data_IF_396905105211
#
_entry.id   IF_396905105211
#
_cell.length_a   1.000
_cell.length_b   1.000
_cell.length_c   1.000
_cell.angle_alpha   90.00
_cell.angle_beta   90.00
_cell.angle_gamma   90.00
#
_symmetry.space_group_name_H-M   'P 1'
#
loop_
_entity.id
_entity.type
_entity.pdbx_description
1 polymer ?
#
# COMPACT_ATOMS: atom_id res chain seq x y z
N UNK A 1 5.47 -19.74 23.36
CA UNK A 1 5.13 -18.13 23.76
C UNK A 1 4.17 -17.68 22.31
N UNK A 2 3.41 -16.91 22.56
CA UNK A 2 2.65 -16.47 21.76
C UNK A 2 3.21 -16.17 20.45
N UNK A 3 3.09 -16.26 19.26
CA UNK A 3 4.50 -15.61 18.17
C UNK A 3 3.79 -14.73 17.75
N UNK A 4 4.75 -13.51 17.37
CA UNK A 4 4.41 -11.91 16.65
C UNK A 4 4.93 -11.99 15.33
N UNK A 5 4.15 -11.69 14.60
CA UNK A 5 4.84 -11.43 13.15
C UNK A 5 5.22 -9.79 13.08
N UNK A 6 5.59 -9.38 12.33
CA UNK A 6 6.02 -8.21 11.59
C UNK A 6 5.26 -7.77 10.70
N UNK A 7 4.53 -6.68 10.28
CA UNK A 7 3.89 -6.46 8.80
C UNK A 7 3.70 -5.36 8.62
N UNK A 8 4.54 -5.51 6.95
CA UNK A 8 4.38 -4.02 6.08
C UNK A 8 3.17 -4.15 5.72
N UNK A 9 2.36 -3.01 6.12
CA UNK A 9 1.05 -2.44 5.41
C UNK A 9 1.44 -1.57 4.37
N UNK A 10 1.92 -2.25 3.25
CA UNK A 10 2.40 -0.29 1.78
C UNK A 10 0.87 -0.25 1.44
N UNK A 11 1.59 0.66 0.22
CA UNK A 11 0.48 1.57 -0.39
C UNK A 11 -0.23 0.34 -1.92
N UNK A 12 1.12 0.26 -2.08
CA UNK A 12 0.59 -0.92 -3.30
C UNK A 12 0.96 -2.35 -2.88
N UNK A 13 1.52 -3.05 -1.88
CA UNK A 13 2.44 -4.21 -1.56
C UNK A 13 2.02 -4.33 -0.18
N UNK A 14 1.85 -5.48 0.61
CA UNK A 14 2.09 -5.76 1.85
C UNK A 14 2.48 -7.10 1.88
N UNK A 15 3.29 -6.84 3.12
CA UNK A 15 4.28 -8.74 3.93
C UNK A 15 4.30 -8.57 5.05
N UNK A 16 3.94 -9.78 5.44
CA UNK A 16 5.00 -10.39 6.87
C UNK A 16 5.86 -11.30 7.13
N UNK A 17 6.49 -10.86 7.99
CA UNK A 17 7.58 -11.71 8.21
C UNK A 17 7.37 -11.98 9.95
N UNK A 18 8.48 -13.08 10.20
CA UNK A 18 8.57 -13.79 11.55
C UNK A 18 9.79 -14.22 12.13
N UNK A 19 10.47 -14.50 12.99
CA UNK A 19 11.29 -14.96 13.18
C UNK A 19 11.73 -16.28 13.50
N UNK A 20 12.22 -17.22 12.62
CA UNK A 20 12.96 -18.57 12.50
C UNK A 20 13.80 -18.87 13.43
N UNK A 21 14.26 -20.44 13.47
CA UNK A 21 15.33 -20.48 13.97
C UNK A 21 16.76 -19.92 13.42
N UNK A 22 16.79 -19.66 12.01
CA UNK A 22 17.52 -19.58 11.43
C UNK A 22 17.57 -17.54 11.44
N UNK A 23 16.32 -16.58 11.98
CA UNK A 23 16.34 -15.88 11.80
C UNK A 23 15.10 -14.97 11.23
N UNK A 24 14.85 -13.76 11.15
CA UNK A 24 13.70 -12.99 10.49
C UNK A 24 13.81 -13.64 8.96
N UNK A 25 12.45 -13.66 8.64
CA UNK A 25 12.41 -14.33 7.29
C UNK A 25 10.90 -13.53 6.84
N UNK A 26 10.83 -13.42 6.11
CA UNK A 26 9.58 -12.84 4.87
C UNK A 26 8.84 -14.27 4.81
N UNK A 27 7.21 -14.11 5.17
CA UNK A 27 6.10 -15.50 5.43
C UNK A 27 5.99 -15.64 4.08
N UNK A 28 6.58 -16.35 3.28
CA UNK A 28 5.79 -16.85 1.91
C UNK A 28 4.88 -18.31 1.90
N UNK A 29 3.13 -17.62 1.48
CA UNK A 29 2.37 -18.82 1.86
C UNK A 29 2.56 -19.55 0.44
N UNK A 30 2.30 -21.20 0.73
CA UNK A 30 2.62 -21.74 -0.48
C UNK A 30 1.78 -21.94 -1.92
N UNK A 31 2.61 -21.48 -2.77
CA UNK A 31 1.53 -21.03 -4.22
C UNK A 31 1.67 -19.41 -4.29
N UNK A 32 1.97 -19.26 -3.83
CA UNK A 32 1.74 -17.25 -3.45
C UNK A 32 2.98 -16.53 -3.93
N UNK A 33 3.36 -15.37 -3.93
CA UNK A 33 4.04 -15.07 -3.63
C UNK A 33 4.49 -13.80 -2.25
N UNK A 34 5.77 -14.03 -1.72
CA UNK A 34 5.65 -13.51 -0.27
C UNK A 34 5.44 -11.69 -0.38
N UNK A 35 4.90 -11.59 -1.49
CA UNK A 35 3.37 -9.73 -1.42
C UNK A 35 2.78 -9.86 -1.56
N UNK A 36 2.16 -9.42 -1.08
CA UNK A 36 0.42 -9.38 -1.25
C UNK A 36 -0.08 -8.15 -2.04
N UNK A 37 -0.62 -8.19 -2.88
CA UNK A 37 -0.79 -6.79 -3.66
C UNK A 37 -1.75 -5.96 -2.61
N UNK A 38 -1.43 -4.51 -2.48
CA UNK A 38 -2.77 -4.12 -1.24
C UNK A 38 -3.98 -3.32 -2.65
N UNK A 39 -4.43 -4.80 -2.65
CA UNK A 39 -5.95 -4.34 -3.78
C UNK A 39 -6.70 -5.21 -3.07
N UNK A 40 -7.85 -4.79 -3.44
CA UNK A 40 -9.11 -5.55 -2.73
C UNK A 40 -10.33 -4.88 -3.90
N UNK A 41 -11.09 -6.50 -4.51
CA UNK A 41 -12.24 -6.19 -4.99
C UNK A 41 -13.29 -7.18 -4.82
N UNK A 42 -14.92 -6.01 -4.61
CA UNK A 42 -16.19 -6.33 -3.80
C UNK A 42 -17.00 -7.13 -5.18
N UNK A 43 -16.93 -8.70 -4.67
CA UNK A 43 -17.96 -9.75 -5.91
C UNK A 43 -18.74 -10.07 -4.92
N UNK A 44 -20.21 -10.66 -5.55
CA UNK A 44 -20.97 -11.75 -5.22
C UNK A 44 -21.03 -12.73 -4.10
N UNK A 45 -19.19 -12.96 -3.97
CA UNK A 45 -19.16 -13.68 -2.73
C UNK A 45 -18.14 -13.31 -2.00
N UNK A 46 -18.16 -12.09 -1.95
CA UNK A 46 -17.29 -11.42 -1.01
C UNK A 46 -16.26 -10.53 -1.55
N UNK A 47 -15.09 -10.29 -0.59
CA UNK A 47 -13.77 -9.91 -1.08
C UNK A 47 -12.70 -10.76 -1.63
N UNK A 48 -12.23 -10.03 -2.43
CA UNK A 48 -11.42 -10.54 -3.28
C UNK A 48 -10.01 -9.91 -2.74
N UNK A 49 -8.88 -10.11 -2.53
CA UNK A 49 -7.88 -9.41 -1.93
C UNK A 49 -6.57 -9.99 -2.33
N UNK A 50 -5.84 -9.25 -2.66
CA UNK A 50 -4.26 -9.35 -3.38
C UNK A 50 -4.17 -9.47 -4.94
N UNK A 51 -3.17 -11.03 -5.29
CA UNK A 51 -3.16 -11.14 -6.54
C UNK A 51 -4.65 -11.43 -7.15
N UNK A 52 -5.28 -11.96 -6.53
CA UNK A 52 -7.08 -12.31 -7.23
C UNK A 52 -7.82 -10.79 -7.39
N UNK A 53 -7.91 -10.04 -6.75
CA UNK A 53 -8.18 -8.99 -7.02
C UNK A 53 -7.62 -7.92 -8.03
N UNK A 54 -6.19 -8.29 -7.69
CA UNK A 54 -5.86 -7.47 -9.08
C UNK A 54 -5.85 -8.27 -10.01
N UNK A 55 -6.10 -9.45 -10.67
CA UNK A 55 -6.40 -10.13 -11.67
C UNK A 55 -7.84 -9.64 -11.93
N UNK A 56 -9.23 -9.48 -11.35
CA UNK A 56 -10.07 -9.22 -11.97
C UNK A 56 -9.99 -7.76 -11.48
N UNK A 57 -9.57 -6.53 -11.52
CA UNK A 57 -9.71 -5.62 -11.61
C UNK A 57 -10.13 -4.73 -12.65
N UNK A 58 -9.98 -5.42 -13.88
CA UNK A 58 -10.09 -4.22 -15.45
C UNK A 58 -11.47 -4.77 -15.74
N UNK A 59 -12.02 -6.40 -14.79
CA UNK A 59 -13.18 -7.00 -15.19
C UNK A 59 -14.78 -6.16 -13.75
N UNK A 60 -14.08 -5.62 -12.88
CA UNK A 60 -14.79 -4.91 -12.19
C UNK A 60 -14.51 -3.65 -11.38
N UNK A 61 -13.87 -2.58 -12.13
CA UNK A 61 -13.18 -1.45 -11.80
C UNK A 61 -13.79 -0.65 -11.06
N UNK A 62 -15.20 -0.43 -10.90
CA UNK A 62 -16.11 0.55 -9.74
C UNK A 62 -15.60 -0.33 -8.09
N UNK A 63 -15.40 -1.23 -8.42
CA UNK A 63 -15.59 -2.07 -6.83
C UNK A 63 -14.17 -2.86 -6.97
N UNK A 64 -13.32 -2.30 -7.75
CA UNK A 64 -11.54 -2.26 -6.89
C UNK A 64 -11.06 -1.31 -6.21
N UNK A 65 -10.69 -1.40 -5.11
CA UNK A 65 -9.64 -0.49 -4.19
C UNK A 65 -8.44 -0.65 -4.15
N UNK A 66 -7.62 0.35 -4.88
CA UNK A 66 -6.23 0.19 -4.36
C UNK A 66 -5.69 1.62 -3.71
N UNK A 67 -4.63 1.27 -3.26
CA UNK A 67 -3.74 2.62 -2.60
C UNK A 67 -4.40 3.24 -1.36
N UNK A 68 -5.03 2.33 -0.78
CA UNK A 68 -5.95 2.11 0.24
C UNK A 68 -5.17 3.06 1.43
N UNK A 69 -4.04 3.05 1.93
CA UNK A 69 -3.05 3.77 2.76
C UNK A 69 -3.04 5.01 2.48
N UNK A 70 -3.42 5.76 1.23
CA UNK A 70 -3.37 7.40 1.26
C UNK A 70 -4.74 7.78 1.78
N UNK A 71 -5.58 7.17 1.95
CA UNK A 71 -6.84 7.51 2.83
C UNK A 71 -6.81 7.43 3.84
N UNK A 72 -5.91 6.48 4.60
CA UNK A 72 -6.26 6.32 6.05
C UNK A 72 -5.91 8.01 6.80
N UNK A 73 -6.57 7.51 7.87
CA UNK A 73 -6.83 8.96 9.05
C UNK A 73 -6.65 10.38 8.17
N UNK A 74 -7.28 10.54 7.09
CA UNK A 74 -7.37 11.71 6.00
C UNK A 74 -8.98 12.16 5.78
N UNK A 75 -9.04 13.74 6.05
CA UNK A 75 -10.45 13.86 5.38
C UNK A 75 -10.49 14.16 4.06
N UNK A 76 -11.64 14.38 3.44
CA UNK A 76 -11.94 15.02 1.80
C UNK A 76 -10.97 15.80 1.70
N UNK A 77 -10.88 16.73 2.49
CA UNK A 77 -10.14 18.50 2.84
C UNK A 77 -8.78 17.87 1.88
N UNK A 78 -7.73 17.14 2.61
CA UNK A 78 -6.63 16.52 2.50
C UNK A 78 -6.55 15.85 1.80
N UNK A 79 -7.34 15.19 0.29
CA UNK A 79 -7.26 15.05 -0.56
C UNK A 79 -7.30 15.57 -1.96
N UNK A 80 -7.88 16.92 -1.66
CA UNK A 80 -8.27 17.71 -2.78
C UNK A 80 -8.29 17.05 -4.24
N UNK A 81 -8.14 17.52 -5.17
CA UNK A 81 -8.45 16.53 -6.51
C UNK A 81 -8.00 15.40 -6.49
N UNK A 82 -7.11 14.97 -6.29
CA UNK A 82 -6.91 13.48 -6.06
C UNK A 82 -7.89 12.29 -6.32
N UNK A 83 -9.00 12.78 -5.56
CA UNK A 83 -9.88 12.13 -5.13
C UNK A 83 -10.82 11.34 -6.87
N UNK A 84 -10.85 12.59 -7.40
CA UNK A 84 -11.64 12.53 -9.05
C UNK A 84 -11.04 11.47 -9.79
N UNK A 85 -9.71 11.41 -9.49
CA UNK A 85 -9.02 10.20 -10.59
C UNK A 85 -9.20 9.18 -10.07
N UNK A 86 -9.28 8.52 -8.62
CA UNK A 86 -9.66 7.32 -8.39
C UNK A 86 -10.90 6.88 -9.60
N UNK A 87 -11.32 5.36 -9.83
CA UNK A 87 -12.04 4.97 -10.53
C UNK A 87 -12.94 4.23 -9.47
N UNK A 88 -12.52 4.37 -8.36
CA UNK A 88 -13.99 4.42 -7.02
C UNK A 88 -14.46 5.46 -6.48
N UNK A 89 -15.65 5.48 -5.66
CA UNK A 89 -16.21 6.86 -5.42
C UNK A 89 -16.16 6.96 -3.52
N UNK A 90 -15.57 8.09 -3.73
CA UNK A 90 -15.29 8.43 -2.26
C UNK A 90 -16.33 9.65 -1.73
N UNK A 91 -17.14 8.95 -0.50
CA UNK A 91 -17.66 9.99 0.04
C UNK A 91 -17.45 10.62 1.22
N UNK A 92 -17.98 11.80 1.59
CA UNK A 92 -17.89 12.26 3.05
C UNK A 92 -19.11 11.65 4.23
N UNK A 93 -18.70 11.06 5.07
CA UNK A 93 -19.36 10.77 6.20
C UNK A 93 -19.33 12.10 7.32
N UNK A 94 -20.30 11.72 8.54
CA UNK A 94 -20.24 12.74 9.33
C UNK A 94 -18.98 12.90 9.63
N UNK A 95 -18.56 14.43 10.28
CA UNK A 95 -17.41 14.69 11.15
C UNK A 95 -16.31 14.55 10.01
N UNK A 96 -16.51 14.81 9.04
CA UNK A 96 -15.30 15.34 7.58
C UNK A 96 -14.41 13.68 7.46
N UNK A 97 -15.00 12.92 7.96
CA UNK A 97 -14.45 11.23 7.72
C UNK A 97 -14.73 10.77 6.68
N UNK A 98 -14.23 10.23 5.52
CA UNK A 98 -14.38 9.59 4.41
C UNK A 98 -14.43 8.08 4.54
N UNK A 99 -15.36 7.79 3.55
CA UNK A 99 -15.31 6.58 3.00
C UNK A 99 -15.31 6.12 1.74
N UNK A 100 -15.24 4.95 1.59
CA UNK A 100 -15.38 4.76 -0.12
C UNK A 100 -16.81 3.76 -0.37
N UNK A 101 -17.26 4.62 -1.61
CA UNK A 101 -18.53 3.63 -2.16
C UNK A 101 -18.59 2.44 -2.45
N UNK A 102 -19.35 1.05 -2.27
CA UNK A 102 -18.59 0.13 -2.85
C UNK A 102 -20.03 -0.34 -3.06
N UNK A 103 -20.90 -0.18 -4.54
CA UNK A 103 -22.42 -0.53 -4.65
C UNK A 103 -23.45 0.32 -3.78
N UNK A 104 -24.51 -0.53 -2.83
CA UNK A 104 -25.00 0.04 -1.96
C UNK A 104 -24.24 0.54 -0.13
N UNK A 105 -23.14 -0.14 -0.33
CA UNK A 105 -22.36 0.18 0.97
C UNK A 105 -21.31 1.28 0.54
N UNK A 106 -21.18 1.47 2.42
CA UNK A 106 -20.02 2.47 2.71
C UNK A 106 -18.87 1.60 3.46
N UNK A 107 -17.68 1.83 3.33
CA UNK A 107 -16.69 1.27 4.66
C UNK A 107 -15.68 2.47 4.56
N UNK A 108 -15.13 2.55 5.84
CA UNK A 108 -14.06 3.10 6.10
C UNK A 108 -12.76 2.81 5.61
N UNK A 109 -12.01 3.39 5.39
CA UNK A 109 -10.46 3.22 4.88
C UNK A 109 -9.71 1.99 5.84
N UNK A 110 -10.16 2.26 7.13
CA UNK A 110 -9.76 1.53 8.10
C UNK A 110 -10.14 -0.38 8.03
N UNK A 111 -11.27 -0.27 7.85
CA UNK A 111 -11.86 -1.36 7.26
C UNK A 111 -11.55 -1.90 6.11
N UNK A 112 -11.21 -1.28 4.86
CA UNK A 112 -11.21 -2.15 3.83
C UNK A 112 -9.29 -2.41 4.19
N UNK A 113 -8.72 -1.72 4.78
CA UNK A 113 -6.77 -2.02 5.08
C UNK A 113 -7.31 -3.24 6.26
N UNK A 114 -8.11 -3.53 7.10
CA UNK A 114 -8.27 -4.70 7.77
C UNK A 114 -8.45 -5.76 6.56
N UNK A 115 -9.16 -6.00 5.42
CA UNK A 115 -9.27 -7.23 4.60
C UNK A 115 -8.00 -7.29 4.11
N UNK A 116 -7.11 -6.61 3.66
CA UNK A 116 -5.55 -6.84 3.33
C UNK A 116 -5.04 -7.38 4.85
N UNK A 117 -5.18 -6.79 5.74
CA UNK A 117 -4.52 -7.29 7.22
C UNK A 117 -4.72 -8.88 7.19
N UNK A 118 -6.32 -8.92 7.31
CA UNK A 118 -6.87 -10.31 7.40
C UNK A 118 -6.16 -11.39 5.80
N UNK A 119 -5.56 -11.21 4.73
CA UNK A 119 -5.33 -11.96 4.20
C UNK A 119 -3.79 -11.99 4.48
N UNK A 120 -2.97 -11.01 4.61
CA UNK A 120 -1.88 -11.10 5.28
C UNK A 120 -1.83 -12.10 6.54
N UNK A 121 -2.05 -12.13 7.30
CA UNK A 121 -2.56 -12.68 8.78
C UNK A 121 -2.69 -14.15 8.18
N UNK A 122 -3.65 -14.59 7.46
CA UNK A 122 -4.03 -16.23 6.93
C UNK A 122 -3.23 -16.69 6.20
N UNK A 123 -2.15 -16.00 5.65
CA UNK A 123 -1.60 -16.55 4.80
C UNK A 123 -0.01 -16.92 5.65
N UNK A 124 0.19 -15.71 6.80
CA UNK A 124 1.21 -15.69 8.03
C UNK A 124 0.10 -17.43 8.63
N UNK A 125 -0.73 -17.42 9.02
CA UNK A 125 -1.58 -18.64 9.69
C UNK A 125 -1.09 -19.94 8.93
N UNK A 126 -1.61 -19.76 7.44
CA UNK A 126 -1.17 -21.36 6.69
C UNK A 126 0.39 -21.72 7.26
N UNK A 127 1.36 -20.51 6.64
CA UNK A 127 2.80 -21.26 6.98
C UNK A 127 3.52 -21.38 8.30
N UNK A 128 2.75 -20.78 9.36
CA UNK A 128 3.13 -21.05 10.91
C UNK A 128 2.61 -22.44 11.30
N UNK A 129 1.29 -22.53 10.67
CA UNK A 129 0.64 -23.75 11.13
C UNK A 129 0.00 -23.80 12.82
N UNK A 130 -0.28 -21.83 13.09
CA UNK A 130 -0.93 -21.69 14.25
C UNK A 130 -1.56 -20.27 14.00
N UNK A 131 -2.21 -19.82 14.70
CA UNK A 131 -3.25 -18.89 14.78
C UNK A 131 -2.05 -17.42 15.38
N UNK A 132 -2.41 -16.90 14.52
CA UNK A 132 -1.66 -15.28 14.89
C UNK A 132 -2.27 -14.27 15.21
N UNK A 133 -2.55 -13.69 17.08
CA UNK A 133 -3.25 -12.92 17.55
C UNK A 133 -2.29 -11.61 17.25
N UNK A 134 -0.89 -11.45 17.77
CA UNK A 134 0.24 -10.62 17.30
C UNK A 134 0.84 -9.67 16.18
N UNK A 135 0.66 -8.92 16.29
CA UNK A 135 1.58 -8.18 15.42
C UNK A 135 2.69 -6.81 15.39
N UNK A 136 3.29 -6.08 15.25
CA UNK A 136 4.63 -4.95 14.87
C UNK A 136 4.18 -4.69 13.58
N UNK A 137 3.84 -3.35 13.58
CA UNK A 137 3.31 -3.06 12.21
C UNK A 137 4.29 -1.76 11.79
N UNK A 138 4.47 -1.89 10.74
CA UNK A 138 5.18 -0.89 10.34
C UNK A 138 4.28 0.34 9.60
N UNK A 139 4.93 1.85 9.82
CA UNK A 139 4.01 2.99 9.08
C UNK A 139 5.38 4.49 8.79
N UNK A 140 4.80 5.05 7.65
CA UNK A 140 6.12 6.16 7.23
C UNK A 140 6.40 6.66 8.79
N UNK A 141 7.56 7.29 8.41
CA UNK A 141 7.84 8.26 9.66
C UNK A 141 7.03 9.25 9.80
N UNK A 142 7.01 10.18 8.87
CA UNK A 142 6.00 11.27 8.59
C UNK A 142 4.53 11.21 9.05
N UNK A 143 3.76 9.86 9.74
CA UNK A 143 2.64 9.55 9.50
C UNK A 143 2.09 10.49 10.83
N UNK A 144 1.39 11.24 11.47
CA UNK A 144 0.51 11.99 11.63
C UNK A 144 -0.44 11.28 12.97
N UNK A 145 -0.19 10.88 14.64
CA UNK A 145 -1.02 10.51 15.38
C UNK A 145 -2.75 9.92 14.84
N UNK A 146 -3.43 10.45 13.95
CA UNK A 146 -4.79 10.17 13.25
C UNK A 146 -4.16 8.75 12.39
N UNK A 147 -3.44 9.32 11.56
CA UNK A 147 -2.90 7.97 10.81
C UNK A 147 -2.32 6.56 11.16
N UNK A 148 -1.92 6.98 12.35
CA UNK A 148 -1.20 5.46 12.93
C UNK A 148 -2.20 5.17 14.38
N UNK A 149 -3.24 5.83 14.65
CA UNK A 149 -4.61 5.36 15.29
C UNK A 149 -5.21 4.52 13.99
N UNK A 150 -5.39 4.94 12.87
CA UNK A 150 -6.17 4.18 11.74
C UNK A 150 -5.35 3.11 11.47
N UNK A 151 -4.22 3.24 11.22
CA UNK A 151 -3.82 1.62 11.54
C UNK A 151 -4.05 0.82 12.67
N UNK A 152 -3.78 0.93 13.33
CA UNK A 152 -3.92 0.17 14.70
C UNK A 152 -5.65 -0.26 14.49
N UNK A 153 -6.24 0.87 14.49
CA UNK A 153 -7.74 0.55 14.11
C UNK A 153 -7.98 -0.55 13.11
N UNK A 154 -7.40 -0.36 11.87
CA UNK A 154 -7.36 -1.49 10.71
C UNK A 154 -6.95 -2.90 11.57
N UNK A 155 -5.68 -2.74 11.73
CA UNK A 155 -5.01 -4.07 12.69
C UNK A 155 -6.09 -4.57 13.88
N UNK A 156 -6.67 -3.90 14.44
CA UNK A 156 -7.74 -4.93 15.42
C UNK A 156 -9.35 -5.13 14.52
N UNK A 157 -9.48 -4.54 13.08
CA UNK A 157 -10.77 -4.85 12.63
C UNK A 157 -9.93 -6.27 12.00
N UNK A 158 -9.01 -6.38 11.78
CA UNK A 158 -8.31 -7.70 11.04
C UNK A 158 -8.61 -8.95 12.41
N UNK A 159 -8.61 -8.83 13.45
CA UNK A 159 -8.59 -9.89 14.66
C UNK A 159 -6.90 -9.33 15.03
N UNK A 160 -5.95 -8.23 15.13
CA UNK A 160 -4.95 -8.51 15.20
C UNK A 160 -4.57 -7.90 16.89
N UNK A 161 -4.14 -7.91 17.50
CA UNK A 161 -3.48 -6.94 18.45
C UNK A 161 -1.99 -6.14 18.37
N UNK A 162 -1.92 -5.01 18.04
CA UNK A 162 -0.78 -4.17 17.78
C UNK A 162 -0.11 -3.84 18.92
N UNK A 163 0.81 -5.08 18.96
CA UNK A 163 2.01 -5.09 20.13
C UNK A 163 2.82 -3.61 19.75
N UNK A 164 3.09 -3.41 19.00
CA UNK A 164 3.84 -1.84 18.31
C UNK A 164 3.77 -1.45 17.02
N UNK A 165 3.73 0.13 16.96
CA UNK A 165 3.74 0.59 16.16
C UNK A 165 5.20 1.12 15.59
N UNK A 166 5.98 0.97 14.47
CA UNK A 166 7.29 1.18 14.21
C UNK A 166 7.29 2.09 13.20
N UNK A 167 8.45 2.83 13.24
CA UNK A 167 8.31 3.80 11.83
C UNK A 167 9.05 2.96 10.37
N UNK A 168 8.93 2.88 9.13
CA UNK A 168 9.50 2.36 8.09
C UNK A 168 10.90 2.27 8.04
N UNK A 169 11.71 3.58 8.36
CA UNK A 169 12.88 3.90 8.08
C UNK A 169 13.43 3.08 9.48
N UNK A 170 12.92 2.95 10.48
CA UNK A 170 13.96 2.21 11.70
C UNK A 170 13.78 0.99 11.79
N UNK A 171 12.57 0.03 10.96
CA UNK A 171 12.51 -0.91 10.35
C UNK A 171 13.60 -1.36 9.41
N UNK A 172 13.60 -0.74 8.13
CA UNK A 172 14.86 -0.59 7.30
C UNK A 172 16.12 -0.24 7.74
N UNK A 173 16.39 0.72 8.93
CA UNK A 173 17.57 0.22 9.27
C UNK A 173 18.23 -0.98 10.11
N UNK A 174 17.22 -1.57 11.38
CA UNK A 174 17.02 -2.62 11.40
C UNK A 174 17.62 -4.06 10.43
N UNK A 175 16.49 -3.86 9.70
CA UNK A 175 17.06 -4.69 8.76
C UNK A 175 17.76 -5.21 7.88
N UNK A 176 18.67 -4.11 7.93
CA UNK A 176 19.84 -3.23 6.92
C UNK A 176 20.97 -4.15 8.43
N UNK A 177 20.79 -4.65 9.23
CA UNK A 177 21.99 -4.85 10.01
C UNK A 177 22.43 -3.95 10.91
N UNK A 178 21.97 -2.34 10.72
CA UNK A 178 22.99 -1.53 11.20
C UNK A 178 23.04 -1.02 12.55
N UNK A 179 22.23 -2.22 13.66
CA UNK A 179 22.05 -2.44 14.48
C UNK A 179 23.48 -3.04 15.24
N UNK A 180 24.22 -3.45 14.55
CA UNK A 180 25.49 -4.17 14.94
C UNK A 180 26.59 -3.01 14.83
N UNK A 181 26.13 -1.99 14.56
CA UNK A 181 26.96 -0.34 13.89
C UNK A 181 26.97 0.09 15.57
N UNK A 182 27.86 0.82 16.33
CA UNK A 182 27.98 0.94 17.40
C UNK A 182 27.45 2.65 17.67
N UNK A 183 28.27 3.31 16.47
CA UNK A 183 27.85 5.08 16.18
C UNK A 183 27.60 5.09 15.02
N UNK A 184 26.76 6.33 14.74
CA UNK A 184 26.93 7.00 12.85
C UNK A 184 25.73 7.81 12.88
N UNK A 185 25.70 7.98 11.86
CA UNK A 185 24.33 8.87 11.50
C UNK A 185 24.36 7.87 10.12
N UNK A 186 22.72 7.55 9.56
CA UNK A 186 22.23 7.27 8.75
C UNK A 186 21.15 8.14 7.96
N UNK A 187 20.92 7.77 6.47
CA UNK A 187 19.78 8.33 5.80
C UNK A 187 18.70 7.44 5.18
N UNK A 188 18.00 6.91 5.40
CA UNK A 188 16.76 5.88 4.68
C UNK A 188 15.90 6.66 3.63
N UNK A 189 15.91 6.36 2.56
CA UNK A 189 15.42 7.35 1.30
C UNK A 189 14.23 6.39 1.15
N UNK A 190 12.46 6.22 1.35
CA UNK A 190 11.86 5.63 0.91
C UNK A 190 10.92 5.99 -0.10
N UNK A 191 11.08 5.94 -1.35
CA UNK A 191 10.30 5.78 -2.26
C UNK A 191 9.12 4.81 -2.69
N UNK A 192 8.04 4.75 -2.09
CA UNK A 192 7.44 3.92 -2.11
C UNK A 192 6.07 3.81 -3.14
N UNK A 193 5.34 2.82 -3.22
CA UNK A 193 4.36 3.40 -4.36
C UNK A 193 3.46 4.64 -4.11
N UNK A 194 3.00 4.87 -2.84
CA UNK A 194 1.92 6.15 -2.83
C UNK A 194 2.72 7.53 -1.58
N UNK A 195 3.79 7.20 -0.89
CA UNK A 195 4.54 8.28 -0.47
C UNK A 195 6.05 7.58 -0.51
N UNK A 196 6.83 9.49 -0.38
CA UNK A 196 7.73 9.40 -0.19
C UNK A 196 8.41 9.95 0.82
N UNK A 197 9.34 9.20 1.84
CA UNK A 197 9.93 9.51 2.64
C UNK A 197 11.56 9.95 2.98
N UNK A 198 12.59 10.61 3.69
CA UNK A 198 13.63 10.51 3.76
C UNK A 198 13.78 10.99 5.93
N UNK A 199 14.94 10.35 5.88
CA UNK A 199 14.58 9.99 7.50
C UNK A 199 16.18 10.24 8.25
N UNK A 200 16.95 11.02 8.80
CA UNK A 200 18.02 11.03 9.36
C UNK A 200 18.10 10.03 10.55
N UNK A 201 18.49 9.03 10.93
CA UNK A 201 18.28 8.66 12.20
C UNK A 201 20.36 8.58 12.83
N UNK A 202 20.01 9.01 13.90
CA UNK A 202 21.42 8.74 14.74
C UNK A 202 21.28 7.31 15.42
N UNK A 203 22.52 6.99 15.27
CA UNK A 203 22.77 5.46 15.71
C UNK A 203 23.97 5.38 16.91
N UNK A 204 23.19 5.18 18.05
CA UNK A 204 23.93 4.81 18.99
C UNK A 204 24.14 3.58 19.74
N UNK A 205 24.97 2.61 19.78
CA UNK A 205 24.69 1.38 20.01
C UNK A 205 23.33 0.74 19.20
N UNK A 206 22.46 0.17 20.16
CA UNK A 206 21.60 -0.47 19.75
C UNK A 206 19.85 0.28 19.90
N UNK A 207 20.35 1.91 20.32
CA UNK A 207 19.06 2.80 20.27
C UNK A 207 18.97 3.33 18.76
N UNK A 208 18.08 3.41 17.76
CA UNK A 208 17.70 4.38 16.67
C UNK A 208 16.76 5.22 17.05
N UNK A 209 17.78 6.24 16.98
CA UNK A 209 17.02 7.82 17.31
C UNK A 209 16.64 8.50 15.79
N UNK A 210 15.55 8.94 15.48
CA UNK A 210 15.54 9.48 14.22
C UNK A 210 15.45 11.13 14.69
N UNK A 211 16.53 11.81 13.85
CA UNK A 211 16.45 13.06 14.14
C UNK A 211 15.97 14.50 13.22
N UNK A 212 15.63 13.46 12.37
CA UNK A 212 14.65 14.37 11.17
C UNK A 212 13.95 13.49 10.35
N UNK A 213 12.80 13.79 10.06
CA UNK A 213 12.14 13.22 8.67
C UNK A 213 11.50 14.32 8.11
N UNK A 214 11.65 13.94 6.42
CA UNK A 214 10.64 14.76 5.72
C UNK A 214 10.50 14.09 4.52
N UNK A 215 9.27 14.28 3.91
CA UNK A 215 8.36 13.35 2.20
C UNK A 215 7.56 14.05 2.42
N UNK A 216 6.66 13.19 1.05
CA UNK A 216 5.63 13.93 0.76
C UNK A 216 4.93 12.71 0.89
N UNK A 217 3.36 12.83 1.62
CA UNK A 217 2.28 11.74 1.27
C UNK A 217 1.05 11.43 0.47
N UNK A 218 1.94 12.20 -0.66
CA UNK A 218 1.06 12.11 -2.07
C UNK A 218 2.39 11.97 -3.17
N UNK A 219 3.17 11.40 -2.83
CA UNK A 219 4.19 11.01 -3.93
C UNK A 219 4.94 10.01 -4.19
N UNK A 220 4.62 9.06 -5.22
CA UNK A 220 5.04 7.75 -4.95
C UNK A 220 5.09 7.15 -6.51
N UNK A 221 5.22 5.87 -6.59
CA UNK A 221 4.90 4.71 -8.02
C UNK A 221 3.58 5.19 -8.34
N UNK A 222 2.37 5.55 -8.00
CA UNK A 222 1.33 6.07 -8.33
C UNK A 222 1.22 6.94 -8.87
N UNK A 223 2.02 8.09 -8.56
CA UNK A 223 2.19 9.40 -9.11
C UNK A 223 3.25 9.62 -10.39
N UNK A 224 4.41 8.55 -10.86
CA UNK A 224 4.99 8.50 -12.21
C UNK A 224 4.10 7.84 -13.21
N UNK A 225 3.15 6.58 -12.31
CA UNK A 225 1.95 6.07 -12.67
C UNK A 225 1.27 6.92 -13.73
N UNK A 226 1.11 8.07 -12.87
CA UNK A 226 -0.12 9.21 -13.05
C UNK A 226 0.34 9.81 -14.47
N UNK A 227 1.58 10.77 -14.39
CA UNK A 227 2.96 10.67 -14.92
C UNK A 227 2.86 10.25 -16.61
N UNK A 228 2.78 8.82 -16.57
CA UNK A 228 2.87 8.34 -17.49
C UNK A 228 1.55 8.21 -18.41
N UNK A 229 0.86 7.89 -17.91
CA UNK A 229 -0.71 8.03 -17.90
C UNK A 229 -1.10 8.90 -18.93
N UNK A 230 -0.83 10.32 -18.39
CA UNK A 230 -0.79 11.60 -18.97
C UNK A 230 -0.63 11.82 -20.35
N UNK A 231 0.88 10.99 -20.51
CA UNK A 231 1.60 11.19 -21.87
C UNK A 231 1.34 10.54 -22.77
N UNK A 232 0.49 8.85 -22.64
CA UNK A 232 0.18 7.90 -22.91
C UNK A 232 -1.62 8.89 -23.79
N UNK A 233 -2.32 9.47 -22.82
CA UNK A 233 -3.57 9.85 -23.18
C UNK A 233 -3.21 11.20 -24.47
N UNK A 234 -2.18 11.77 -24.19
CA UNK A 234 -1.54 12.82 -25.40
C UNK A 234 -1.25 12.27 -26.21
N UNK A 235 -0.62 11.52 -26.46
CA UNK A 235 -0.50 10.52 -27.76
C UNK A 235 -1.34 9.89 -28.34
N UNK A 236 -2.28 9.35 -27.61
CA UNK A 236 -3.61 8.53 -28.35
C UNK A 236 -4.34 9.61 -28.93
N UNK A 237 -4.58 10.74 -28.13
CA UNK A 237 -5.58 12.44 -28.16
C UNK A 237 -5.06 12.53 -29.91
N UNK A 238 -3.66 12.60 -30.04
CA UNK A 238 -3.18 13.31 -31.35
C UNK A 238 -3.04 12.47 -32.77
N UNK A 239 -3.41 11.00 -32.30
CA UNK A 239 -4.00 10.22 -33.70
C UNK A 239 -5.30 10.02 -33.89
N UNK A 240 -5.82 10.09 -32.39
CA UNK A 240 -7.38 9.33 -32.22
C UNK A 240 -7.83 10.24 -31.82
N UNK A 241 -8.54 11.67 -32.30
CA UNK A 241 -9.28 13.07 -31.13
C UNK A 241 -10.54 11.86 -30.68
N UNK A 242 -10.99 11.24 -31.30
CA UNK A 242 -12.45 10.77 -30.79
C UNK A 242 -12.33 10.00 -29.51
N UNK A 243 -10.91 9.29 -28.94
CA UNK A 243 -11.26 8.72 -27.64
C UNK A 243 -11.32 9.67 -26.32
N UNK A 244 -12.17 8.75 -25.91
CA UNK A 244 -12.44 9.34 -24.45
C UNK A 244 -11.78 8.45 -23.68
N UNK A 245 -11.33 9.09 -22.77
CA UNK A 245 -10.70 8.40 -21.10
C UNK A 245 -11.33 8.46 -19.82
N UNK A 246 -12.78 8.37 -20.23
CA UNK A 246 -13.76 8.44 -19.38
C UNK A 246 -14.64 7.18 -18.80
N UNK A 247 -14.72 7.04 -17.05
CA UNK A 247 -15.38 5.96 -16.50
C UNK A 247 -14.17 5.11 -16.14
N UNK A 248 -14.54 4.40 -15.19
CA UNK A 248 -13.90 3.38 -13.92
C UNK A 248 -12.97 2.83 -15.23
N UNK A 249 -13.29 2.07 -15.93
CA UNK A 249 -12.52 0.86 -16.49
C UNK A 249 -11.38 1.39 -17.34
N UNK A 250 -11.74 2.42 -17.90
CA UNK A 250 -10.78 3.46 -19.12
C UNK A 250 -9.98 3.53 -18.40
N UNK A 251 -9.50 4.51 -17.30
CA UNK A 251 -8.89 4.78 -16.00
C UNK A 251 -8.34 3.23 -15.29
N UNK A 252 -8.77 3.02 -14.62
CA UNK A 252 -7.69 1.20 -14.51
C UNK A 252 -6.63 0.95 -15.38
N UNK A 253 -7.87 0.31 -16.75
CA UNK A 253 -6.84 0.18 -17.90
C UNK A 253 -5.21 1.03 -17.89
N UNK A 254 -5.63 2.42 -18.43
CA UNK A 254 -4.48 3.08 -18.51
C UNK A 254 -3.76 3.22 -17.09
N UNK A 255 -4.23 3.02 -15.42
CA UNK A 255 -3.08 2.82 -14.53
C UNK A 255 -2.00 1.95 -14.85
N UNK A 256 -2.82 0.42 -15.52
CA UNK A 256 -2.30 -0.58 -14.88
C UNK A 256 -1.10 -1.05 -16.64
N UNK A 257 -1.58 -0.17 -17.57
CA UNK A 257 -0.61 0.45 -18.54
C UNK A 257 0.77 1.00 -18.59
N UNK A 258 0.05 2.10 -17.72
CA UNK A 258 1.22 3.13 -17.22
C UNK A 258 2.26 2.70 -16.25
N UNK A 259 1.89 1.78 -15.18
CA UNK A 259 2.37 0.86 -14.45
C UNK A 259 3.25 0.05 -14.86
N UNK A 260 3.12 -0.45 -16.26
CA UNK A 260 3.85 -1.87 -16.45
C UNK A 260 4.27 -1.22 -17.47
N UNK A 261 4.48 0.01 -18.07
CA UNK A 261 5.56 0.33 -18.60
C UNK A 261 6.86 0.93 -18.18
N UNK A 262 6.40 1.60 -17.10
CA UNK A 262 7.16 2.04 -15.37
C UNK A 262 8.33 0.84 -15.40
N UNK A 263 7.31 0.21 -14.89
CA UNK A 263 8.17 -0.88 -14.36
C UNK A 263 9.09 -1.69 -16.08
N UNK A 264 8.83 -1.85 -16.93
CA UNK A 264 9.65 -2.18 -17.39
C UNK A 264 10.60 -1.49 -18.27
N UNK A 265 10.70 -0.12 -18.39
CA UNK A 265 11.43 1.01 -18.62
C UNK A 265 12.42 0.87 -17.27
N UNK A 266 12.27 0.63 -16.51
CA UNK A 266 13.53 -0.10 -15.72
C UNK A 266 14.37 -1.14 -15.69
N UNK A 267 14.15 -1.61 -16.70
CA UNK A 267 14.95 -2.71 -17.19
C UNK A 267 15.60 -2.63 -18.98
N UNK A 268 15.08 -1.44 -19.48
CA UNK A 268 14.98 -1.34 -20.80
C UNK A 268 14.98 0.00 -21.14
N UNK A 269 15.49 0.58 -22.16
CA UNK A 269 15.22 2.06 -23.27
C UNK A 269 13.86 2.64 -23.81
N UNK A 270 13.22 1.05 -24.29
CA UNK A 270 11.99 1.50 -25.23
C UNK A 270 11.22 -0.30 -24.31
N UNK A 271 10.15 0.59 -24.81
CA UNK A 271 9.10 -0.93 -24.30
C UNK A 271 7.37 -0.35 -25.23
N UNK A 272 7.01 -1.18 -25.80
CA UNK A 272 5.75 -1.48 -26.84
C UNK A 272 4.76 -1.88 -26.07
N UNK A 273 3.51 -1.22 -25.69
CA UNK A 273 2.05 -1.85 -25.11
C UNK A 273 1.01 -1.89 -26.39
N UNK A 274 0.19 -2.88 -26.37
CA UNK A 274 -1.24 -2.83 -26.92
C UNK A 274 -2.25 -2.45 -25.86
N UNK A 275 -3.50 -1.72 -25.59
CA UNK A 275 -4.30 -1.39 -25.19
C UNK A 275 -5.88 -1.27 -25.93
N UNK A 276 -6.60 -2.00 -25.76
CA UNK A 276 -8.21 -2.12 -25.78
C UNK A 276 -8.95 -0.80 -24.99
N UNK A 277 -9.34 0.28 -25.57
CA UNK A 277 -10.28 1.11 -24.44
C UNK A 277 -11.61 1.11 -24.65
#
# INVERSE_FOLDING_TARGET
>A
MERIIGIDLGTTNSLAATVFDEGPEVIEASGESSITPSVLSWTDSGWLVGEEAHKSSTSNPENTIFSIKRLMGRSLKDLGNSVNELPYQIVEAQRQLIKVKIGENEYTPQELSAEILKKVKNNAESVLGEPVKKAVITVPAYFDDAQRQATRDAARFAGLEVARIINEPTAAAIAYGLDEKKEGYIAVYDLGGGTFDISILKLSGKIFKVIATHGNTQLGGDDFDKAVADEIKKKIKKIHPEVKFEGPESKLILKRTAESIKKNLSFSTETSYSMEL
#
